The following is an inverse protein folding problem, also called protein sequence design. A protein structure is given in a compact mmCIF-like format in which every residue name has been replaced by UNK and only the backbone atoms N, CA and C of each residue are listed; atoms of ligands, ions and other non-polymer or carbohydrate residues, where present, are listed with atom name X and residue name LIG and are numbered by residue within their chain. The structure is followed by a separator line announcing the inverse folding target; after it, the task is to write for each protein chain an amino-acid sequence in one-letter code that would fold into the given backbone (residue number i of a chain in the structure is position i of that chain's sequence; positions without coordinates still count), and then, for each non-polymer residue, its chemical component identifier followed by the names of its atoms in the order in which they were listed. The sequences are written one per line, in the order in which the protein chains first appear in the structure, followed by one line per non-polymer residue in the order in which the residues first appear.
data_IF_114170083792
#
_entry.id   IF_114170083792
#
_cell.length_a   1.000
_cell.length_b   1.000
_cell.length_c   1.000
_cell.angle_alpha   90.00
_cell.angle_beta   90.00
_cell.angle_gamma   90.00
#
_symmetry.space_group_name_H-M   'P 1'
#
loop_
_entity.id
_entity.type
_entity.pdbx_description
1 polymer ?
#
# COMPACT_ATOMS: atom_id res chain seq x y z
N UNK A 1 -4.58 1.86 13.76
CA UNK A 1 -5.19 1.80 12.14
C UNK A 1 -4.78 0.52 11.85
N UNK A 2 -5.10 -0.47 12.30
CA UNK A 2 -4.40 -1.87 11.85
C UNK A 2 -4.58 -2.99 11.34
N UNK A 3 -4.95 -2.08 9.93
CA UNK A 3 -5.40 -2.97 8.48
C UNK A 3 -4.32 -2.60 7.70
N UNK A 4 -2.88 -2.23 8.09
CA UNK A 4 -2.05 -2.20 6.90
C UNK A 4 -0.88 -3.52 7.18
N UNK A 5 -0.33 -4.11 6.22
CA UNK A 5 0.21 -5.24 6.20
C UNK A 5 1.45 -4.70 5.37
N UNK A 6 2.94 -5.52 5.62
CA UNK A 6 4.19 -5.34 4.88
C UNK A 6 4.48 -6.27 4.47
N UNK A 7 4.95 -6.03 2.90
CA UNK A 7 6.00 -6.42 2.48
C UNK A 7 7.55 -5.90 2.37
N UNK A 8 8.08 -6.53 1.12
CA UNK A 8 9.65 -5.99 1.21
C UNK A 8 9.67 -4.31 1.17
N UNK A 9 8.82 -4.30 0.25
CA UNK A 9 9.07 -2.75 -0.94
C UNK A 9 7.72 -2.10 -0.86
N UNK A 10 6.72 -3.07 -0.61
CA UNK A 10 5.11 -2.46 -0.81
C UNK A 10 4.68 -2.26 0.62
N UNK A 11 3.56 -1.84 1.07
CA UNK A 11 2.49 -1.77 2.02
C UNK A 11 1.33 -1.79 1.21
N UNK A 12 -0.16 -2.47 1.87
CA UNK A 12 -0.91 -3.23 1.16
C UNK A 12 -1.96 -2.65 2.33
N UNK A 13 -3.67 -2.30 2.42
CA UNK A 13 -4.56 -2.21 3.02
C UNK A 13 -5.44 -3.51 3.04
N UNK A 14 -5.80 -4.08 4.11
CA UNK A 14 -6.87 -5.22 3.99
C UNK A 14 -7.86 -4.78 3.96
N UNK A 15 -8.94 -4.85 3.26
CA UNK A 15 -9.98 -3.51 2.96
C UNK A 15 -11.53 -4.70 3.54
N UNK A 16 -11.14 -5.90 4.19
CA UNK A 16 -11.82 -6.16 5.22
C UNK A 16 -11.57 -5.82 6.74
N UNK A 17 -10.51 -5.20 6.96
CA UNK A 17 -10.51 -5.00 7.99
C UNK A 17 -10.17 -2.91 8.29
N UNK A 18 -10.21 -2.72 7.27
CA UNK A 18 -10.54 -0.86 6.91
C UNK A 18 -11.83 -0.47 6.90
N UNK A 19 -12.01 0.74 7.68
CA UNK A 19 -13.77 1.06 8.12
C UNK A 19 -13.13 2.59 7.09
N UNK A 20 -12.89 2.76 6.29
CA UNK A 20 -13.32 3.77 5.37
C UNK A 20 -12.93 5.11 6.18
N UNK A 21 -12.29 5.34 7.13
CA UNK A 21 -11.89 6.73 7.90
C UNK A 21 -11.20 7.85 7.30
N UNK A 22 -10.67 7.26 5.95
CA UNK A 22 -9.77 8.47 5.02
C UNK A 22 -8.94 9.26 5.75
N UNK A 23 -8.14 8.93 7.05
CA UNK A 23 -7.05 9.50 7.96
C UNK A 23 -5.92 9.11 7.40
N UNK A 24 -5.90 7.91 6.32
CA UNK A 24 -4.20 7.52 6.00
C UNK A 24 -4.16 8.20 4.56
N UNK A 25 -5.10 8.62 3.79
CA UNK A 25 -4.94 9.54 2.38
C UNK A 25 -3.83 10.28 2.72
N UNK A 26 -4.16 11.29 3.42
CA UNK A 26 -3.36 12.66 3.83
C UNK A 26 -2.06 12.54 4.10
N UNK A 27 -1.70 11.28 4.92
CA UNK A 27 -0.86 10.83 5.38
C UNK A 27 0.68 10.47 4.73
N UNK A 28 0.22 9.46 3.12
CA UNK A 28 1.28 9.37 2.19
C UNK A 28 1.94 10.69 2.01
N UNK A 29 2.95 10.60 1.76
CA UNK A 29 3.66 11.54 1.39
C UNK A 29 4.21 11.40 0.09
N UNK A 30 3.72 10.76 -0.87
CA UNK A 30 3.70 10.26 -2.30
C UNK A 30 2.21 10.06 -2.80
N UNK A 31 0.99 10.70 -1.85
CA UNK A 31 0.01 10.17 -2.58
C UNK A 31 -0.61 9.09 -3.06
N UNK A 32 -0.24 7.79 -2.43
CA UNK A 32 -0.37 6.85 -3.15
C UNK A 32 -1.64 5.93 -2.86
N UNK A 33 -2.19 6.38 -1.28
CA UNK A 33 -3.37 5.85 -0.79
C UNK A 33 -4.68 6.68 -1.60
N UNK A 34 -5.82 6.03 -1.87
CA UNK A 34 -6.81 6.83 -2.78
C UNK A 34 -8.36 5.92 -1.90
N UNK A 35 -9.36 6.48 -2.10
CA UNK A 35 -10.26 5.46 -2.01
C UNK A 35 -10.88 4.60 -3.38
N UNK A 36 -11.61 3.93 -2.69
CA UNK A 36 -11.31 2.72 -4.09
C UNK A 36 -12.56 3.54 -5.40
N UNK A 37 -13.38 4.13 -4.48
CA UNK A 37 -13.89 4.79 -6.09
C UNK A 37 -13.63 5.92 -6.45
N UNK A 38 -12.04 6.10 -6.29
CA UNK A 38 -11.10 7.17 -6.43
C UNK A 38 -9.78 6.33 -7.52
N UNK A 39 -9.70 5.41 -7.82
CA UNK A 39 -8.51 4.71 -8.23
C UNK A 39 -8.91 4.59 -9.57
N UNK A 40 -7.76 5.13 -10.46
CA UNK A 40 -8.01 5.30 -11.37
C UNK A 40 -7.83 3.89 -12.38
N UNK A 41 -8.74 4.02 -13.97
CA UNK A 41 -8.90 2.01 -14.51
C UNK A 41 -7.80 1.65 -14.23
N UNK A 42 -6.68 2.16 -14.72
CA UNK A 42 -5.23 1.64 -15.27
C UNK A 42 -4.64 1.06 -13.71
N UNK A 43 -4.99 1.33 -12.84
CA UNK A 43 -4.45 1.01 -10.94
C UNK A 43 -5.96 0.12 -10.61
N UNK A 44 -7.05 -0.44 -11.12
CA UNK A 44 -7.88 -1.20 -10.46
C UNK A 44 -7.49 -2.27 -10.29
N UNK A 45 -6.13 -3.33 -10.48
CA UNK A 45 -5.39 -4.32 -10.11
C UNK A 45 -5.18 -3.73 -9.06
N UNK A 46 -4.92 -2.94 -8.51
CA UNK A 46 -4.69 -2.81 -7.14
C UNK A 46 -5.04 -3.30 -5.87
N UNK A 47 -6.88 -3.00 -6.45
CA UNK A 47 -7.71 -3.51 -5.25
C UNK A 47 -7.88 -4.76 -4.80
N UNK A 48 -7.31 -5.67 -6.00
CA UNK A 48 -7.52 -7.57 -5.77
C UNK A 48 -5.39 -7.60 -4.91
N UNK A 49 -4.95 -7.22 -5.39
CA UNK A 49 -3.04 -6.97 -5.18
C UNK A 49 -3.47 -6.87 -3.36
N UNK A 50 -4.26 -5.65 -2.93
CA UNK A 50 -3.91 -5.26 -1.66
C UNK A 50 -4.93 -6.23 -0.92
N UNK A 51 -6.53 -7.22 -1.46
CA UNK A 51 -7.04 -7.89 -1.13
C UNK A 51 -5.94 -9.40 -0.84
N UNK A 52 -5.26 -9.63 -1.81
CA UNK A 52 -4.30 -11.04 -1.96
C UNK A 52 -3.36 -10.91 -0.80
N UNK A 53 -2.59 -9.85 -1.29
CA UNK A 53 -1.34 -9.72 -0.02
C UNK A 53 -1.48 -9.76 1.62
N UNK A 54 -3.00 -8.90 1.78
CA UNK A 54 -3.00 -8.86 2.87
C UNK A 54 -3.71 -9.86 3.71
N UNK A 55 -4.00 -11.04 2.79
CA UNK A 55 -4.25 -12.34 3.44
C UNK A 55 -2.77 -13.41 3.22
N UNK A 56 -2.34 -12.99 2.51
CA UNK A 56 -0.42 -14.10 2.80
C UNK A 56 0.12 -13.59 3.79
N UNK A 57 0.28 -14.68 4.78
CA UNK A 57 0.85 -15.48 5.87
C UNK A 57 2.10 -14.70 6.09
N UNK A 58 2.93 -14.14 4.62
CA UNK A 58 4.42 -13.86 4.95
C UNK A 58 4.31 -12.31 4.93
N UNK A 59 3.05 -11.89 4.61
CA UNK A 59 3.01 -10.18 4.92
C UNK A 59 2.53 -9.64 6.11
N UNK A 60 3.28 -9.11 6.26
CA UNK A 60 3.15 -9.20 8.35
C UNK A 60 2.22 -8.00 8.91
N UNK A 61 1.43 -7.77 9.55
CA UNK A 61 0.93 -6.19 10.02
C UNK A 61 1.99 -5.45 10.85
N UNK A 62 1.48 -3.94 10.28
CA UNK A 62 2.41 -3.02 10.63
C UNK A 62 1.32 -2.02 11.61
N UNK A 63 1.50 -1.46 12.77
CA UNK A 63 0.90 -1.14 13.44
C UNK A 63 1.95 0.05 14.00
N UNK A 64 3.17 0.23 13.67
CA UNK A 64 3.95 1.60 13.90
C UNK A 64 4.76 1.82 12.59
N UNK A 65 5.05 3.25 12.63
CA UNK A 65 5.88 3.85 11.19
C UNK A 65 7.23 3.25 11.35
N UNK A 66 8.15 3.03 10.09
CA UNK A 66 9.82 2.73 10.42
C UNK A 66 10.21 4.12 9.31
N UNK A 67 11.13 3.82 9.71
CA UNK A 67 11.68 4.68 8.14
C UNK A 67 11.83 4.40 6.75
N UNK A 68 11.59 5.65 5.93
CA UNK A 68 11.15 4.87 4.48
C UNK A 68 12.72 3.87 4.07
N UNK A 69 12.28 3.39 3.18
CA UNK A 69 13.50 2.64 2.44
C UNK A 69 14.48 3.19 1.91
N UNK A 70 15.75 2.82 1.32
CA UNK A 70 16.71 3.66 0.80
C UNK A 70 16.03 4.05 -0.79
N UNK A 71 16.90 5.63 -1.10
CA UNK A 71 16.54 6.34 -2.03
C UNK A 71 14.96 6.54 -2.27
N UNK A 72 14.16 6.35 -1.16
CA UNK A 72 12.84 6.40 -1.32
C UNK A 72 12.41 7.67 -2.11
N UNK A 73 13.03 9.01 -1.99
CA UNK A 73 13.06 10.42 -2.30
C UNK A 73 13.21 10.20 -3.93
N UNK A 74 13.72 9.29 -4.82
CA UNK A 74 14.34 8.98 -5.96
C UNK A 74 13.17 8.56 -6.46
N UNK A 75 12.40 7.27 -5.77
CA UNK A 75 11.72 6.14 -6.20
C UNK A 75 10.23 7.16 -6.34
N UNK A 76 9.92 7.99 -5.10
CA UNK A 76 8.99 8.96 -5.55
C UNK A 76 7.86 9.44 -6.46
N UNK A 77 8.85 9.96 -7.54
CA UNK A 77 8.22 10.47 -8.76
C UNK A 77 8.33 9.43 -9.71
N UNK A 78 9.24 8.44 -9.16
CA UNK A 78 8.94 7.35 -10.65
C UNK A 78 7.51 6.78 -10.84
N UNK A 79 6.73 6.26 -12.17
CA UNK A 79 5.46 5.92 -12.33
C UNK A 79 5.73 4.05 -12.73
N UNK A 80 4.30 3.55 -12.31
CA UNK A 80 4.42 2.26 -13.10
C UNK A 80 5.42 1.23 -12.40
N UNK A 81 5.50 1.55 -11.19
CA UNK A 81 6.56 0.30 -10.63
C UNK A 81 6.09 -1.09 -10.16
N UNK A 82 4.86 -1.04 -10.45
CA UNK A 82 4.33 -2.76 -10.46
C UNK A 82 5.09 -3.68 -10.34
N UNK A 83 5.85 -3.94 -11.77
CA UNK A 83 6.40 -4.98 -11.99
C UNK A 83 7.72 -4.78 -11.00
N UNK A 84 7.64 -4.02 -10.30
CA UNK A 84 9.35 -3.98 -9.12
C UNK A 84 8.71 -4.29 -7.46
N UNK A 85 7.45 -5.00 -7.71
CA UNK A 85 6.68 -5.50 -6.22
C UNK A 85 7.82 -6.70 -5.98
N UNK A 86 8.02 -7.01 -5.17
CA UNK A 86 8.53 -7.77 -4.09
C UNK A 86 8.00 -8.86 -3.56
N UNK A 87 7.98 -9.99 -3.80
CA UNK A 87 7.44 -11.12 -3.09
C UNK A 87 8.68 -11.45 -1.74
N UNK A 88 7.97 -11.97 -0.30
CA UNK A 88 8.76 -13.00 0.46
C UNK A 88 8.41 -14.29 0.13
#
# INVERSE_FOLDING_TARGET
MDCFYEGPNFLVINPDECIDCSICVGECPVAAIVEEKEIDPGQAHFVHINRDLSRNPRWKRITRSKSPLPEHDAWAKVKDKMHLLEQP
#
